data_IF_111593150438
#
_entry.id   IF_111593150438
#
_cell.length_a   1.000
_cell.length_b   1.000
_cell.length_c   1.000
_cell.angle_alpha   90.00
_cell.angle_beta   90.00
_cell.angle_gamma   90.00
#
_symmetry.space_group_name_H-M   'P 1'
#
loop_
_entity.id
_entity.type
_entity.pdbx_description
1 polymer ?
#
# COMPACT_ATOMS: atom_id res chain seq x y z
N UNK A 1 -21.15 42.88 29.43
CA UNK A 1 -22.35 42.24 28.91
C UNK A 1 -23.76 42.55 29.60
N UNK A 2 -24.41 42.63 30.72
CA UNK A 2 -25.41 43.01 31.39
C UNK A 2 -26.01 44.39 31.04
N UNK A 3 -25.09 45.59 31.45
CA UNK A 3 -25.09 46.58 30.80
C UNK A 3 -26.18 46.70 29.35
N UNK A 4 -25.43 45.47 28.27
CA UNK A 4 -25.74 45.82 26.87
C UNK A 4 -27.41 45.28 26.57
N UNK A 5 -27.49 43.96 27.58
CA UNK A 5 -28.45 43.05 27.72
C UNK A 5 -30.09 44.38 27.87
N UNK A 6 -29.69 44.78 28.53
CA UNK A 6 -30.68 45.73 29.78
C UNK A 6 -31.05 46.58 29.04
N UNK A 7 -30.16 47.71 28.08
CA UNK A 7 -30.32 48.65 27.00
C UNK A 7 -31.35 47.85 25.66
N UNK A 8 -30.80 46.89 25.27
CA UNK A 8 -31.51 45.72 24.37
C UNK A 8 -33.07 45.19 24.84
N UNK A 9 -33.30 45.06 26.18
CA UNK A 9 -34.61 44.89 26.64
C UNK A 9 -35.44 46.08 26.99
N UNK A 10 -34.86 47.84 27.17
CA UNK A 10 -35.47 49.11 26.80
C UNK A 10 -35.58 49.47 25.49
N UNK A 11 -34.57 49.07 24.33
CA UNK A 11 -34.82 49.37 23.14
C UNK A 11 -34.05 50.26 22.65
N UNK A 12 -32.88 50.41 23.94
CA UNK A 12 -31.94 51.67 23.11
C UNK A 12 -30.65 51.49 22.63
N UNK A 13 -30.56 50.38 22.48
CA UNK A 13 -29.55 50.10 21.59
C UNK A 13 -29.59 49.97 19.80
N UNK A 14 -27.95 50.33 19.32
CA UNK A 14 -27.92 51.12 18.21
C UNK A 14 -27.93 49.18 17.41
N UNK A 15 -27.52 49.48 16.19
CA UNK A 15 -27.56 48.19 14.79
C UNK A 15 -26.47 47.20 16.04
N UNK A 16 -25.17 47.71 16.27
CA UNK A 16 -23.62 46.95 16.41
C UNK A 16 -24.35 46.78 17.47
N UNK A 17 -24.97 46.99 18.63
CA UNK A 17 -25.02 46.55 20.17
C UNK A 17 -25.89 45.53 20.13
N UNK A 18 -27.48 45.79 19.07
CA UNK A 18 -28.06 44.18 18.81
C UNK A 18 -27.68 42.83 17.79
N UNK A 19 -26.10 43.36 17.31
CA UNK A 19 -25.48 42.51 16.49
C UNK A 19 -24.84 41.68 17.80
N UNK A 20 -24.22 42.50 18.40
CA UNK A 20 -23.34 42.00 19.69
C UNK A 20 -24.51 41.24 20.78
N UNK A 21 -25.44 41.44 20.78
CA UNK A 21 -26.39 40.43 21.50
C UNK A 21 -26.92 39.33 20.93
N UNK A 22 -27.36 39.55 19.84
CA UNK A 22 -27.36 38.07 19.13
C UNK A 22 -26.66 37.13 19.07
N UNK A 23 -25.00 37.67 18.71
CA UNK A 23 -23.58 36.82 18.54
C UNK A 23 -23.68 36.16 19.73
N UNK A 24 -23.52 36.94 20.87
CA UNK A 24 -23.91 36.59 22.44
C UNK A 24 -24.12 35.89 22.69
N UNK A 25 -25.93 35.28 22.24
CA UNK A 25 -26.90 34.26 22.56
C UNK A 25 -26.90 33.24 22.07
N UNK A 26 -26.12 33.46 20.87
CA UNK A 26 -25.99 32.16 19.46
C UNK A 26 -24.99 31.20 20.63
N UNK A 27 -23.72 32.14 21.08
CA UNK A 27 -22.81 31.22 21.80
C UNK A 27 -22.88 30.03 22.68
N UNK A 28 -24.30 29.73 23.49
CA UNK A 28 -24.48 28.86 24.26
C UNK A 28 -25.95 28.50 24.42
N UNK A 29 -25.90 27.66 24.96
CA UNK A 29 -27.66 27.25 25.96
C UNK A 29 -27.77 28.26 26.77
N UNK A 30 -26.97 28.42 27.88
CA UNK A 30 -26.28 28.57 29.16
C UNK A 30 -26.83 30.66 29.14
N UNK A 31 -26.44 31.07 27.89
CA UNK A 31 -26.32 32.56 27.89
C UNK A 31 -27.99 32.96 27.37
N UNK A 32 -28.63 32.06 27.09
CA UNK A 32 -30.15 32.05 26.34
C UNK A 32 -30.84 32.32 27.36
N UNK A 33 -30.29 30.87 28.60
CA UNK A 33 -31.17 31.13 29.60
C UNK A 33 -30.92 32.07 30.60
N UNK A 34 -29.74 32.76 30.63
CA UNK A 34 -29.61 33.64 31.35
C UNK A 34 -30.60 35.22 30.65
N UNK A 35 -30.53 35.48 29.59
CA UNK A 35 -31.28 36.50 28.92
C UNK A 35 -32.65 36.16 29.37
N UNK A 36 -33.27 35.32 29.24
CA UNK A 36 -34.58 34.62 29.44
C UNK A 36 -35.23 35.21 30.69
N UNK A 37 -34.41 34.78 31.91
CA UNK A 37 -34.79 35.30 33.32
C UNK A 37 -34.79 36.96 33.30
N UNK A 38 -33.72 37.39 32.96
CA UNK A 38 -33.40 39.05 32.89
C UNK A 38 -34.56 39.39 32.16
N UNK A 39 -35.00 38.75 30.99
CA UNK A 39 -36.03 39.54 30.33
C UNK A 39 -37.52 38.69 31.21
N UNK A 40 -37.36 38.06 31.96
CA UNK A 40 -39.03 37.78 32.72
C UNK A 40 -38.72 39.16 33.89
N UNK A 41 -37.52 38.69 34.50
CA UNK A 41 -37.39 40.16 35.68
C UNK A 41 -37.96 41.31 35.12
N UNK A 42 -37.48 41.72 33.93
CA UNK A 42 -37.99 43.13 33.81
C UNK A 42 -39.12 43.13 32.90
N UNK A 43 -40.02 42.63 32.77
CA UNK A 43 -41.31 42.37 32.42
C UNK A 43 -42.28 42.10 33.64
N UNK A 44 -41.78 41.44 34.66
CA UNK A 44 -42.40 40.95 35.55
C UNK A 44 -42.50 42.56 36.45
N UNK A 45 -41.16 43.35 36.42
CA UNK A 45 -41.32 44.54 37.00
C UNK A 45 -42.04 46.00 36.13
N UNK A 46 -42.56 45.79 34.96
CA UNK A 46 -43.06 46.88 33.98
C UNK A 46 -44.86 46.51 34.42
N UNK A 47 -45.15 45.10 35.15
CA UNK A 47 -46.09 44.93 35.15
C UNK A 47 -46.80 45.27 36.56
N UNK A 48 -46.37 45.70 37.58
CA UNK A 48 -46.46 45.89 39.03
C UNK A 48 -46.82 47.14 38.57
N UNK A 49 -47.95 48.02 38.94
CA UNK A 49 -48.32 49.01 39.06
C UNK A 49 -48.47 49.45 40.36
N UNK A 50 -47.59 50.07 40.90
CA UNK A 50 -47.85 50.76 42.52
C UNK A 50 -47.93 52.10 41.98
N UNK A 51 -49.16 52.85 43.01
CA UNK A 51 -49.73 54.09 43.18
C UNK A 51 -48.56 54.93 42.94
N UNK A 52 -47.45 55.94 42.85
CA UNK A 52 -46.09 56.45 43.06
C UNK A 52 -45.26 56.36 42.17
N UNK A 53 -44.47 57.44 41.38
CA UNK A 53 -43.65 56.82 40.29
C UNK A 53 -42.57 56.18 40.79
N UNK A 54 -42.62 55.53 39.27
CA UNK A 54 -41.62 54.60 39.24
C UNK A 54 -39.89 54.52 39.17
N UNK A 55 -39.20 54.79 40.34
CA UNK A 55 -37.93 54.97 40.36
C UNK A 55 -37.34 53.60 39.76
N UNK A 56 -36.14 53.60 38.87
CA UNK A 56 -35.91 52.13 37.92
C UNK A 56 -34.59 52.07 38.99
N UNK A 57 -33.94 53.38 39.49
CA UNK A 57 -32.44 53.29 40.49
C UNK A 57 -32.80 52.77 41.73
N UNK A 58 -33.79 53.32 42.67
CA UNK A 58 -34.25 52.63 43.85
C UNK A 58 -34.87 51.29 43.70
N UNK A 59 -35.19 51.01 42.63
CA UNK A 59 -36.21 50.01 42.64
C UNK A 59 -35.00 48.54 42.49
N UNK A 60 -33.96 49.19 41.27
CA UNK A 60 -32.55 48.09 40.74
C UNK A 60 -32.21 48.10 42.40
N UNK A 61 -31.34 49.29 43.43
CA UNK A 61 -30.58 49.24 44.45
C UNK A 61 -31.59 48.60 45.80
N UNK A 62 -32.76 48.09 45.83
CA UNK A 62 -33.61 47.98 46.55
C UNK A 62 -33.17 46.03 46.56
N UNK A 63 -33.50 46.05 45.33
CA UNK A 63 -33.58 44.35 45.07
C UNK A 63 -32.34 43.99 45.09
N UNK A 64 -31.02 44.99 44.46
CA UNK A 64 -29.46 44.17 45.30
C UNK A 64 -29.25 44.06 46.62
N UNK A 65 -30.00 45.02 47.32
CA UNK A 65 -29.75 45.05 48.93
C UNK A 65 -30.78 43.40 48.90
N UNK A 66 -31.54 43.10 48.84
CA UNK A 66 -31.98 42.29 49.27
C UNK A 66 -31.50 40.71 48.90
N UNK A 67 -31.33 40.79 47.39
CA UNK A 67 -30.34 39.68 46.87
C UNK A 67 -28.90 39.41 47.69
N UNK A 68 -28.03 40.36 48.26
CA UNK A 68 -27.08 40.34 48.84
C UNK A 68 -27.24 40.19 50.61
N UNK A 69 -28.53 40.43 51.13
CA UNK A 69 -28.99 40.14 52.25
C UNK A 69 -29.40 38.72 52.39
N UNK A 70 -30.03 38.11 51.21
CA UNK A 70 -30.07 36.65 51.08
C UNK A 70 -29.20 35.93 51.31
N UNK A 71 -28.37 35.87 50.17
CA UNK A 71 -26.62 35.46 49.75
C UNK A 71 -25.92 35.72 51.11
N UNK A 72 -26.35 36.50 52.19
CA UNK A 72 -25.17 36.69 53.39
C UNK A 72 -25.70 35.72 54.35
N UNK A 73 -27.04 36.03 54.58
CA UNK A 73 -27.61 34.70 55.34
C UNK A 73 -27.39 33.24 55.32
N UNK A 74 -27.48 33.22 53.36
CA UNK A 74 -27.27 31.51 53.00
C UNK A 74 -26.03 31.33 53.70
N UNK A 75 -24.44 32.07 53.16
CA UNK A 75 -23.51 32.16 53.66
C UNK A 75 -23.13 32.06 55.37
N UNK A 76 -24.19 32.53 56.07
CA UNK A 76 -23.98 32.39 57.71
C UNK A 76 -24.39 31.25 58.17
N UNK A 77 -25.87 30.71 57.73
CA UNK A 77 -26.70 29.52 58.26
C UNK A 77 -25.54 28.44 58.05
N UNK A 78 -24.25 28.36 57.21
CA UNK A 78 -23.70 26.96 57.10
C UNK A 78 -22.37 26.79 58.23
N UNK A 79 -22.14 27.69 58.65
CA UNK A 79 -20.64 27.90 59.21
C UNK A 79 -20.93 27.53 60.71
N UNK A 80 -22.76 26.97 61.00
CA UNK A 80 -22.75 26.67 62.85
C UNK A 80 -23.18 25.59 63.02
N UNK A 81 -23.49 24.34 62.54
CA UNK A 81 -24.35 23.07 62.50
C UNK A 81 -23.82 21.88 62.53
N UNK A 82 -22.85 21.41 61.08
CA UNK A 82 -22.57 20.40 60.93
C UNK A 82 -21.05 19.76 60.79
N UNK A 83 -20.09 20.29 61.40
CA UNK A 83 -18.48 19.80 61.78
C UNK A 83 -18.67 18.64 62.21
N UNK A 84 -19.04 17.77 62.85
CA UNK A 84 -19.20 16.15 63.33
C UNK A 84 -19.96 15.51 62.18
N UNK A 85 -21.18 15.90 61.55
CA UNK A 85 -21.85 15.08 60.61
C UNK A 85 -20.91 15.11 59.30
N UNK A 86 -20.52 16.32 58.40
CA UNK A 86 -19.40 16.34 58.25
C UNK A 86 -18.36 15.77 57.45
N UNK A 87 -17.97 15.57 58.30
CA UNK A 87 -16.83 14.26 58.88
C UNK A 87 -16.98 12.97 59.05
N UNK A 88 -18.08 12.19 59.21
CA UNK A 88 -18.69 11.04 58.73
C UNK A 88 -18.91 11.11 57.39
N UNK A 89 -19.97 12.19 56.95
CA UNK A 89 -20.12 11.99 55.10
C UNK A 89 -18.83 11.93 54.67
N UNK A 90 -17.75 13.09 54.84
CA UNK A 90 -16.31 12.56 54.03
C UNK A 90 -15.40 11.53 54.31
N UNK A 91 -15.60 10.99 55.54
CA UNK A 91 -14.82 9.59 55.85
C UNK A 91 -16.07 8.52 55.11
N UNK A 92 -17.51 8.46 54.59
CA UNK A 92 -18.03 7.36 53.99
C UNK A 92 -17.69 7.43 52.38
N UNK A 93 -17.32 9.12 52.13
CA UNK A 93 -17.24 9.00 50.91
C UNK A 93 -15.49 8.71 50.36
N UNK A 94 -14.85 8.96 51.40
CA UNK A 94 -13.10 8.42 51.42
C UNK A 94 -13.45 7.03 51.08
N UNK A 95 -13.99 6.72 52.08
CA UNK A 95 -13.91 4.85 52.10
C UNK A 95 -14.44 4.41 50.83
N UNK A 96 -16.01 5.12 50.14
CA UNK A 96 -16.59 4.60 49.23
C UNK A 96 -15.36 4.75 47.47
N UNK A 97 -15.05 6.27 47.65
CA UNK A 97 -13.81 6.28 46.86
C UNK A 97 -12.74 5.40 47.18
N UNK A 98 -11.95 4.84 47.84
CA UNK A 98 -11.39 4.00 47.90
C UNK A 98 -11.43 2.64 48.12
N UNK A 99 -12.42 1.92 48.05
CA UNK A 99 -13.16 0.70 47.53
C UNK A 99 -13.63 0.78 45.88
N UNK A 100 -14.17 1.39 45.47
CA UNK A 100 -14.03 1.98 43.80
C UNK A 100 -12.65 1.80 43.65
N UNK A 101 -11.34 2.64 43.67
CA UNK A 101 -10.12 2.66 43.34
C UNK A 101 -9.73 1.36 43.57
N UNK A 102 -10.05 0.38 44.64
CA UNK A 102 -9.50 -0.95 44.56
C UNK A 102 -9.85 -1.65 43.84
N UNK A 103 -11.07 -1.73 43.53
CA UNK A 103 -12.33 -2.32 42.21
C UNK A 103 -11.48 -1.75 41.24
N UNK A 104 -11.37 -0.31 40.87
CA UNK A 104 -10.47 -0.17 39.72
C UNK A 104 -9.09 -0.44 39.41
N UNK A 105 -8.38 -0.59 40.53
CA UNK A 105 -7.07 -1.61 40.38
C UNK A 105 -7.08 -2.72 40.22
N UNK A 106 -7.90 -3.93 41.09
CA UNK A 106 -8.35 -4.71 40.94
C UNK A 106 -8.54 -5.46 39.34
N UNK A 107 -9.49 -4.45 38.67
CA UNK A 107 -9.96 -4.50 37.42
C UNK A 107 -8.45 -4.01 36.17
N UNK A 108 -7.69 -3.25 36.25
CA UNK A 108 -6.59 -2.99 35.78
C UNK A 108 -6.06 -4.22 36.10
N UNK A 109 -5.43 -4.90 37.21
CA UNK A 109 -4.44 -5.60 37.53
C UNK A 109 -4.73 -7.31 36.89
N UNK A 110 -6.42 -6.87 36.68
CA UNK A 110 -6.90 -8.13 36.10
C UNK A 110 -6.51 -8.01 34.58
N UNK A 111 -6.75 -7.32 33.89
CA UNK A 111 -6.31 -6.90 32.47
C UNK A 111 -5.20 -6.91 31.94
N UNK A 112 -4.25 -6.26 33.16
CA UNK A 112 -2.56 -6.71 33.00
C UNK A 112 -1.70 -7.90 33.34
N UNK A 113 -2.55 -8.74 34.02
CA UNK A 113 -1.80 -9.90 34.50
C UNK A 113 -2.71 -10.91 33.52
N UNK A 114 -3.70 -10.51 32.49
CA UNK A 114 -4.49 -11.37 31.37
C UNK A 114 -3.05 -12.03 30.48
N UNK A 115 -2.79 -13.23 30.81
CA UNK A 115 -2.00 -13.97 30.14
C UNK A 115 -2.10 -13.72 28.54
N UNK A 116 -1.13 -13.09 28.16
CA UNK A 116 -1.32 -12.30 26.26
C UNK A 116 -1.90 -13.63 26.25
N UNK A 117 -3.12 -13.94 25.57
CA UNK A 117 -3.19 -14.61 24.49
C UNK A 117 -2.46 -15.04 23.64
N UNK A 118 -1.46 -15.78 23.69
CA UNK A 118 -0.55 -16.29 22.77
C UNK A 118 -1.41 -17.47 21.47
N UNK A 119 -1.80 -16.31 21.08
CA UNK A 119 -2.14 -17.07 19.93
C UNK A 119 -1.67 -17.79 19.09
N UNK A 120 -1.46 -19.08 19.06
CA UNK A 120 -0.44 -19.80 18.51
C UNK A 120 0.13 -19.11 17.48
N UNK A 121 1.90 -19.03 17.15
CA UNK A 121 2.12 -18.70 16.11
C UNK A 121 1.85 -19.38 14.71
N UNK A 122 1.06 -20.52 14.92
CA UNK A 122 1.00 -21.68 14.07
C UNK A 122 -0.63 -21.71 13.44
N UNK A 123 -1.42 -20.89 13.46
CA UNK A 123 -2.28 -20.42 12.62
C UNK A 123 -1.54 -20.39 11.13
N UNK A 124 -1.73 -21.37 10.41
CA UNK A 124 -1.17 -21.37 9.10
C UNK A 124 -1.83 -20.39 8.59
N UNK A 125 -1.13 -19.60 8.06
CA UNK A 125 -1.59 -18.41 7.03
C UNK A 125 -2.21 -18.68 5.66
N UNK A 126 -3.46 -18.24 5.62
CA UNK A 126 -3.59 -18.93 4.43
C UNK A 126 -3.26 -18.05 3.35
N UNK A 127 -3.09 -18.64 2.02
CA UNK A 127 -2.50 -17.77 1.03
C UNK A 127 -4.00 -17.73 0.13
N UNK A 128 -4.22 -16.67 -0.52
CA UNK A 128 -4.53 -16.48 -2.14
C UNK A 128 -3.07 -17.13 -3.53
N UNK A 129 -3.34 -17.61 -3.72
CA UNK A 129 -2.68 -18.60 -4.97
C UNK A 129 -3.46 -18.16 -6.17
N UNK A 130 -2.88 -17.37 -7.09
CA UNK A 130 -3.27 -17.22 -8.46
C UNK A 130 -2.37 -17.50 -9.66
N UNK A 131 -3.08 -18.76 -10.64
CA UNK A 131 -2.37 -19.88 -11.62
C UNK A 131 -2.70 -19.10 -13.12
N UNK A 132 -1.68 -18.86 -13.54
CA UNK A 132 -2.00 -18.42 -15.29
C UNK A 132 -1.66 -19.75 -16.03
N UNK A 133 -2.26 -20.69 -16.76
CA UNK A 133 -1.88 -21.52 -17.50
C UNK A 133 -1.00 -21.61 -18.41
N UNK A 134 -0.12 -22.18 -19.42
CA UNK A 134 0.22 -21.72 -20.65
C UNK A 134 -0.62 -21.66 -21.61
N UNK A 135 -0.51 -21.10 -22.74
CA UNK A 135 -1.28 -19.96 -23.79
C UNK A 135 -2.11 -19.29 -23.23
N UNK A 136 -2.00 -18.73 -22.18
CA UNK A 136 -2.93 -17.89 -21.23
C UNK A 136 -2.47 -16.46 -20.67
N UNK A 137 -3.02 -15.27 -20.37
CA UNK A 137 -2.60 -14.36 -19.30
C UNK A 137 -3.75 -13.62 -18.88
N UNK A 138 -3.37 -13.61 -17.52
CA UNK A 138 -4.45 -13.03 -16.36
C UNK A 138 -3.88 -12.08 -16.15
N UNK A 139 -5.19 -10.99 -15.69
CA UNK A 139 -4.51 -9.45 -15.40
C UNK A 139 -5.71 -9.75 -13.71
N UNK A 140 -5.32 -9.11 -12.83
CA UNK A 140 -5.81 -9.10 -11.70
C UNK A 140 -5.66 -7.77 -11.01
N UNK A 141 -6.30 -6.84 -10.27
CA UNK A 141 -5.86 -6.67 -8.74
C UNK A 141 -5.50 -6.56 -7.16
N UNK A 142 -4.88 -6.67 -6.84
CA UNK A 142 -4.13 -6.81 -5.43
C UNK A 142 -4.91 -6.16 -4.44
N UNK A 143 -5.40 -6.55 -2.96
CA UNK A 143 -6.21 -5.68 -2.12
C UNK A 143 -6.16 -4.70 -2.11
N UNK A 144 -4.50 -4.04 -2.11
CA UNK A 144 -3.85 -2.93 -2.18
C UNK A 144 -4.78 -1.99 -3.52
N UNK A 145 -4.80 -2.09 -4.43
CA UNK A 145 -5.09 -1.86 -5.94
C UNK A 145 -4.10 -1.87 -6.71
N UNK A 146 -2.72 -2.51 -6.25
CA UNK A 146 -1.96 -2.75 -7.49
C UNK A 146 -2.48 -3.56 -8.15
N UNK A 147 -2.32 -3.45 -10.19
CA UNK A 147 -2.77 -3.95 -10.75
C UNK A 147 -1.17 -4.95 -11.43
N UNK A 148 -1.79 -5.77 -11.41
CA UNK A 148 -0.75 -7.92 -12.05
C UNK A 148 -0.80 -7.68 -13.48
N UNK A 149 -0.33 -8.11 -13.68
CA UNK A 149 -0.30 -8.92 -15.33
C UNK A 149 0.52 -9.97 -15.05
N UNK A 150 0.14 -11.47 -15.60
CA UNK A 150 0.87 -12.74 -15.26
C UNK A 150 0.78 -12.77 -16.69
N UNK A 151 1.90 -13.69 -17.03
CA UNK A 151 2.56 -13.97 -18.40
C UNK A 151 2.01 -15.50 -18.27
N UNK A 152 2.24 -16.07 -19.29
CA UNK A 152 1.86 -17.77 -19.14
C UNK A 152 2.69 -18.47 -18.53
N UNK A 153 2.10 -19.56 -18.23
CA UNK A 153 2.61 -20.81 -16.85
C UNK A 153 3.31 -19.68 -15.99
N UNK A 154 2.85 -18.72 -15.31
CA UNK A 154 3.32 -17.78 -14.40
C UNK A 154 1.93 -17.78 -12.84
N UNK A 155 2.99 -17.97 -11.80
CA UNK A 155 1.76 -18.07 -10.50
C UNK A 155 1.71 -16.59 -9.28
N UNK A 156 1.18 -16.05 -8.98
CA UNK A 156 1.23 -14.99 -7.81
C UNK A 156 0.75 -15.60 -6.15
N UNK A 157 1.47 -15.92 -5.26
CA UNK A 157 1.25 -16.31 -4.11
C UNK A 157 0.90 -14.90 -3.34
N UNK A 158 -0.01 -14.86 -2.24
CA UNK A 158 -0.01 -13.70 -1.22
C UNK A 158 -0.63 -14.10 -0.08
N UNK A 159 -0.61 -13.10 1.21
CA UNK A 159 -1.08 -13.99 1.98
C UNK A 159 -2.82 -13.21 2.26
N UNK A 160 -3.81 -13.71 2.81
CA UNK A 160 -5.16 -13.51 2.74
C UNK A 160 -5.30 -12.11 3.74
N UNK A 161 -4.18 -11.91 4.75
CA UNK A 161 -3.74 -10.74 5.70
C UNK A 161 -3.19 -9.59 4.81
N UNK A 162 -3.26 -9.44 3.50
CA UNK A 162 -2.14 -8.69 2.72
C UNK A 162 -1.60 -7.28 3.31
N UNK A 163 -2.70 -6.80 4.31
CA UNK A 163 -2.25 -5.12 5.05
C UNK A 163 -2.13 -5.36 6.54
N UNK A 164 -1.38 -6.92 6.84
CA UNK A 164 -0.81 -7.06 8.13
C UNK A 164 0.46 -6.67 7.70
N UNK A 165 1.31 -5.64 7.76
CA UNK A 165 2.92 -5.33 7.80
C UNK A 165 3.15 -5.14 6.29
N UNK A 166 4.12 -5.12 5.70
CA UNK A 166 4.63 -5.15 4.49
C UNK A 166 4.08 -5.66 3.33
N UNK A 167 3.59 -5.13 2.44
CA UNK A 167 2.85 -6.06 1.31
C UNK A 167 3.82 -7.11 0.58
N UNK A 168 3.28 -8.14 0.63
CA UNK A 168 4.19 -9.04 0.37
C UNK A 168 3.84 -9.93 -0.94
N UNK A 169 4.32 -10.45 -1.85
CA UNK A 169 3.58 -11.54 -3.05
C UNK A 169 5.05 -12.25 -3.18
N UNK A 170 4.72 -13.49 -3.75
CA UNK A 170 5.93 -14.64 -3.95
C UNK A 170 5.16 -14.81 -4.92
N UNK A 171 6.33 -14.54 -6.43
CA UNK A 171 6.06 -14.66 -8.19
C UNK A 171 7.13 -15.81 -8.87
N UNK A 172 6.28 -16.96 -9.10
CA UNK A 172 6.97 -18.04 -10.08
C UNK A 172 6.43 -17.53 -11.48
N UNK A 173 7.44 -17.32 -12.17
CA UNK A 173 7.06 -17.09 -14.07
C UNK A 173 7.74 -15.66 -14.04
N UNK A 174 6.61 -14.94 -14.91
CA UNK A 174 6.65 -13.58 -15.28
C UNK A 174 5.15 -12.59 -15.02
N UNK A 175 5.78 -11.60 -14.40
CA UNK A 175 4.45 -10.44 -13.67
C UNK A 175 5.03 -8.69 -13.82
N UNK A 176 4.45 -8.16 -14.75
CA UNK A 176 4.47 -6.90 -14.83
C UNK A 176 3.70 -6.56 -13.80
N UNK A 177 3.97 -5.68 -12.62
CA UNK A 177 3.64 -4.55 -11.84
C UNK A 177 3.27 -3.10 -11.99
N UNK A 178 2.23 -2.94 -11.65
CA UNK A 178 1.86 -1.61 -11.39
C UNK A 178 1.63 -1.05 -9.94
N UNK A 179 2.76 -0.98 -8.92
CA UNK A 179 2.29 -1.14 -7.75
C UNK A 179 1.69 0.19 -7.50
N UNK A 180 0.76 0.61 -6.79
CA UNK A 180 0.23 1.29 -6.03
C UNK A 180 0.91 2.15 -4.59
N UNK A 181 0.90 3.23 -5.21
CA UNK A 181 1.80 3.74 -3.89
C UNK A 181 1.22 4.40 -2.69
N UNK A 182 2.66 3.88 -1.85
CA UNK A 182 2.40 4.02 -0.34
C UNK A 182 3.87 4.21 0.38
N UNK A 183 3.33 5.53 1.42
CA UNK A 183 4.70 6.38 1.57
C UNK A 183 5.04 5.23 3.15
N UNK A 184 4.20 3.84 3.54
CA UNK A 184 3.86 3.44 4.93
C UNK A 184 4.59 2.29 5.16
N UNK A 185 4.13 1.34 3.84
CA UNK A 185 4.46 0.19 3.41
C UNK A 185 5.28 -0.55 2.12
N UNK A 186 6.29 -1.27 2.27
CA UNK A 186 6.92 -1.47 1.24
C UNK A 186 5.83 -2.68 0.67
N UNK A 187 6.18 -2.43 -1.00
CA UNK A 187 5.45 -3.82 -1.80
C UNK A 187 6.85 -4.95 -2.18
N UNK A 188 6.97 -5.81 -2.11
CA UNK A 188 7.48 -6.82 -2.04
C UNK A 188 7.74 -7.95 -2.33
N UNK A 189 8.11 -8.06 -3.58
CA UNK A 189 8.08 -9.45 -4.65
C UNK A 189 9.25 -10.30 -4.69
N UNK A 190 8.91 -11.62 -3.73
CA UNK A 190 9.95 -12.48 -3.70
C UNK A 190 9.81 -13.52 -4.88
N UNK A 191 11.30 -13.81 -5.36
CA UNK A 191 11.00 -14.92 -6.51
C UNK A 191 11.50 -16.17 -5.42
N UNK A 192 12.41 -16.71 -6.20
CA UNK A 192 13.28 -18.24 -5.64
C UNK A 192 14.15 -17.73 -5.20
N UNK A 193 14.96 -16.58 -5.47
CA UNK A 193 16.36 -16.61 -4.97
C UNK A 193 16.23 -14.75 -4.00
N UNK A 194 16.05 -13.82 -5.28
CA UNK A 194 15.78 -12.59 -4.17
C UNK A 194 14.36 -11.73 -4.09
N UNK A 195 14.64 -11.04 -3.63
CA UNK A 195 13.23 -10.04 -3.25
C UNK A 195 13.24 -8.65 -3.88
N UNK A 196 12.23 -7.92 -4.05
CA UNK A 196 12.54 -6.92 -4.92
C UNK A 196 11.41 -5.73 -4.18
N UNK A 197 12.21 -4.63 -4.07
CA UNK A 197 11.11 -3.83 -2.68
C UNK A 197 11.29 -2.67 -3.47
N UNK A 198 9.94 -2.11 -3.39
CA UNK A 198 9.50 -1.00 -4.13
C UNK A 198 8.45 -0.04 -3.07
N UNK A 199 8.25 0.85 -3.64
CA UNK A 199 6.98 1.98 -2.83
C UNK A 199 5.71 2.61 -3.38
N UNK A 200 5.82 2.25 -4.74
CA UNK A 200 4.89 2.89 -6.35
C UNK A 200 6.08 3.10 -7.76
N UNK A 201 5.46 1.66 -8.12
CA UNK A 201 6.72 1.49 -9.09
C UNK A 201 6.00 1.02 -9.89
N UNK A 202 6.61 0.40 -11.36
CA UNK A 202 5.77 0.31 -12.95
C UNK A 202 7.06 -0.70 -13.23
N UNK A 203 7.39 -2.31 -13.11
CA UNK A 203 8.51 -3.05 -13.18
C UNK A 203 7.80 -4.50 -13.91
N UNK A 204 9.09 -4.73 -14.35
CA UNK A 204 8.75 -6.45 -15.10
C UNK A 204 9.40 -7.50 -13.94
N UNK A 205 9.19 -8.45 -13.71
CA UNK A 205 9.60 -9.29 -13.00
C UNK A 205 9.87 -10.50 -13.80
N UNK A 206 10.67 -11.45 -14.62
CA UNK A 206 11.05 -12.75 -15.23
C UNK A 206 11.80 -13.74 -14.09
N UNK A 207 11.39 -14.32 -13.48
CA UNK A 207 11.46 -15.73 -12.50
C UNK A 207 11.39 -16.63 -12.88
N UNK A 208 11.28 -17.14 -14.10
CA UNK A 208 11.00 -18.99 -14.80
C UNK A 208 11.73 -19.66 -13.87
N UNK A 209 11.32 -21.05 -13.11
CA UNK A 209 12.07 -22.03 -12.52
C UNK A 209 13.20 -22.91 -13.55
N UNK A 210 12.77 -22.87 -14.42
CA UNK A 210 13.34 -23.11 -15.94
C UNK A 210 14.55 -22.57 -16.82
N UNK A 211 14.31 -20.96 -16.46
CA UNK A 211 15.35 -19.98 -16.44
C UNK A 211 16.69 -20.03 -15.62
N UNK A 212 17.71 -19.72 -16.07
CA UNK A 212 19.24 -19.99 -15.19
C UNK A 212 19.00 -18.25 -14.71
N UNK A 213 18.49 -17.20 -14.76
CA UNK A 213 18.57 -15.60 -15.13
C UNK A 213 16.97 -15.24 -13.89
N UNK A 214 17.21 -14.18 -13.37
CA UNK A 214 16.47 -13.84 -12.62
C UNK A 214 16.15 -12.48 -13.74
N UNK A 215 15.57 -11.64 -14.07
CA UNK A 215 15.54 -10.51 -14.77
C UNK A 215 14.50 -9.26 -14.36
N UNK A 216 14.86 -8.67 -13.56
CA UNK A 216 13.99 -7.13 -13.15
C UNK A 216 13.77 -5.99 -14.06
N UNK A 217 13.10 -5.57 -14.86
CA UNK A 217 13.14 -4.23 -15.38
C UNK A 217 12.41 -3.60 -14.71
N UNK A 218 12.87 -1.55 -14.94
CA UNK A 218 12.52 -0.90 -14.55
C UNK A 218 11.70 -0.13 -15.28
N UNK A 219 10.35 0.18 -15.13
CA UNK A 219 10.16 1.31 -16.02
C UNK A 219 9.40 2.90 -15.33
N UNK A 220 9.36 3.09 -14.09
CA UNK A 220 8.64 3.47 -13.33
C UNK A 220 9.20 3.66 -11.58
N UNK A 221 9.64 4.98 -11.57
CA UNK A 221 10.11 4.78 -9.71
C UNK A 221 11.52 4.31 -9.64
N UNK A 222 11.57 3.49 -8.39
CA UNK A 222 13.03 2.94 -7.70
C UNK A 222 12.60 1.51 -7.30
N UNK A 223 13.87 0.78 -7.59
CA UNK A 223 13.57 -0.63 -6.96
C UNK A 223 14.97 -0.95 -6.29
N UNK A 224 14.86 -1.58 -4.88
CA UNK A 224 15.99 -2.10 -4.08
C UNK A 224 15.73 -3.82 -4.46
N UNK A 225 16.95 -4.54 -4.67
CA UNK A 225 16.93 -5.51 -4.74
C UNK A 225 17.98 -6.26 -3.88
N UNK A 226 17.18 -7.81 -2.88
CA UNK A 226 18.13 -8.05 -2.15
C UNK A 226 18.45 -9.93 -2.84
N UNK A 227 19.42 -10.80 -2.19
CA UNK A 227 19.14 -11.54 -1.89
C UNK A 227 18.53 -12.38 -0.67
N UNK A 228 18.09 -13.15 -1.21
CA UNK A 228 16.79 -13.76 -0.05
C UNK A 228 17.97 -14.82 0.72
N UNK A 229 19.03 -15.43 0.31
CA UNK A 229 19.88 -16.61 0.81
C UNK A 229 21.17 -15.72 0.57
N UNK A 230 21.50 -14.79 1.72
CA UNK A 230 22.55 -13.98 1.30
C UNK A 230 23.23 -13.58 2.98
N UNK A 231 24.44 -13.16 2.88
CA UNK A 231 25.13 -13.03 3.80
C UNK A 231 24.12 -11.42 4.77
N UNK A 232 24.23 -10.67 5.45
CA UNK A 232 24.13 -9.26 5.73
C UNK A 232 24.61 -8.43 4.97
N UNK A 233 25.83 -8.79 4.63
CA UNK A 233 26.95 -8.39 4.49
C UNK A 233 26.93 -8.08 2.40
N UNK A 234 25.87 -9.02 1.68
CA UNK A 234 25.39 -8.54 0.69
C UNK A 234 24.66 -6.97 0.35
N UNK A 235 25.30 -6.35 -0.43
CA UNK A 235 25.07 -5.06 -1.18
C UNK A 235 23.64 -4.93 -1.72
N UNK A 236 22.83 -4.33 -1.33
CA UNK A 236 21.61 -4.15 -1.86
C UNK A 236 21.62 -3.20 -3.60
N UNK A 237 20.94 -3.68 -3.98
CA UNK A 237 21.21 -3.38 -5.84
C UNK A 237 20.14 -2.63 -5.83
N UNK A 238 20.23 -1.10 -6.22
CA UNK A 238 19.46 0.12 -7.02
C UNK A 238 19.12 0.24 -8.09
N UNK A 239 17.92 0.21 -8.89
CA UNK A 239 17.45 0.28 -10.10
C UNK A 239 16.92 1.47 -10.25
N UNK A 240 17.48 2.46 -11.29
CA UNK A 240 16.69 3.54 -11.44
C UNK A 240 15.86 3.44 -13.26
N UNK A 241 15.03 4.08 -13.44
CA UNK A 241 13.88 3.86 -14.59
C UNK A 241 15.14 3.69 -16.04
N UNK A 242 14.50 3.05 -16.63
CA UNK A 242 15.48 2.30 -17.85
C UNK A 242 16.44 1.54 -18.09
N UNK A 243 16.83 0.83 -16.28
CA UNK A 243 17.49 0.07 -16.11
C UNK A 243 16.94 -1.55 -16.07
N UNK A 244 18.11 -2.55 -16.24
CA UNK A 244 17.21 -4.15 -16.07
C UNK A 244 18.54 -4.31 -15.34
N UNK A 245 17.90 -5.04 -14.10
CA UNK A 245 19.19 -6.57 -13.32
C UNK A 245 18.90 -7.94 -13.67
N UNK A 246 19.79 -8.03 -14.18
CA UNK A 246 20.10 -9.61 -14.38
C UNK A 246 20.79 -10.47 -13.14
N UNK A 247 20.55 -10.91 -12.65
CA UNK A 247 20.68 -12.17 -11.29
C UNK A 247 20.78 -13.68 -12.32
N UNK A 248 21.99 -13.67 -11.66
CA UNK A 248 22.32 -15.62 -12.31
C UNK A 248 21.94 -16.16 -11.29
N UNK A 249 20.71 -17.47 -11.19
CA UNK A 249 20.93 -18.10 -9.88
C UNK A 249 22.09 -18.93 -10.01
N UNK A 250 22.84 -19.97 -10.68
CA UNK A 250 24.23 -20.28 -10.57
C UNK A 250 25.48 -20.19 -11.06
N UNK A 251 26.45 -19.78 -10.06
CA UNK A 251 27.70 -19.89 -10.75
C UNK A 251 28.29 -20.06 -11.92
N UNK A 252 27.76 -21.27 -12.63
CA UNK A 252 28.49 -21.94 -13.84
C UNK A 252 28.02 -20.94 -15.34
N UNK A 253 26.51 -20.40 -15.03
CA UNK A 253 26.07 -19.95 -15.82
C UNK A 253 27.39 -18.60 -16.40
N UNK A 254 27.46 -17.96 -15.41
CA UNK A 254 28.43 -16.43 -15.58
C UNK A 254 29.73 -17.02 -16.22
N UNK A 255 30.31 -18.36 -16.01
CA UNK A 255 31.69 -18.72 -16.84
C UNK A 255 31.24 -19.32 -18.26
N UNK A 256 30.06 -19.61 -18.81
CA UNK A 256 29.52 -19.83 -20.18
C UNK A 256 30.00 -18.51 -21.05
N UNK A 257 29.39 -16.95 -20.42
CA UNK A 257 29.28 -15.93 -21.11
C UNK A 257 30.21 -15.27 -21.29
N UNK A 258 30.91 -15.64 -20.27
CA UNK A 258 32.49 -14.81 -20.52
C UNK A 258 33.53 -15.08 -20.30
N UNK A 259 33.12 -16.83 -21.42
CA UNK A 259 34.38 -17.23 -22.26
C UNK A 259 34.39 -16.46 -23.47
N UNK A 260 33.66 -15.90 -24.18
CA UNK A 260 33.34 -14.91 -25.57
C UNK A 260 34.38 -13.58 -25.09
N UNK A 261 34.89 -12.71 -23.78
CA UNK A 261 35.70 -11.89 -23.26
C UNK A 261 36.90 -12.33 -22.53
N UNK A 262 38.18 -12.67 -23.01
CA UNK A 262 39.47 -12.88 -22.60
C UNK A 262 39.54 -12.22 -21.17
N UNK A 263 39.39 -12.48 -20.33
CA UNK A 263 39.45 -12.25 -18.61
C UNK A 263 40.25 -13.22 -17.74
N UNK A 264 40.98 -12.48 -17.19
CA UNK A 264 41.96 -13.36 -16.14
C UNK A 264 41.69 -14.17 -15.09
N UNK A 265 42.43 -15.36 -15.06
CA UNK A 265 41.85 -16.78 -14.29
C UNK A 265 41.43 -16.18 -12.58
N UNK A 266 41.04 -14.99 -12.18
CA UNK A 266 41.50 -14.68 -10.95
C UNK A 266 40.26 -14.40 -9.92
N UNK A 267 39.23 -14.31 -10.43
CA UNK A 267 37.67 -13.58 -9.92
C UNK A 267 36.99 -14.86 -9.58
N UNK A 268 36.84 -15.28 -8.19
CA UNK A 268 35.73 -15.53 -7.44
C UNK A 268 34.82 -15.14 -7.84
N UNK A 269 33.66 -16.04 -8.49
CA UNK A 269 32.61 -15.56 -8.90
C UNK A 269 31.45 -15.41 -7.77
N UNK A 270 31.32 -14.04 -7.39
CA UNK A 270 30.34 -13.65 -6.45
C UNK A 270 29.15 -13.60 -7.55
N UNK A 271 27.84 -14.05 -6.90
CA UNK A 271 26.66 -14.28 -7.27
C UNK A 271 26.52 -12.72 -7.81
N UNK A 272 26.62 -11.91 -8.80
CA UNK A 272 26.94 -10.51 -9.05
C UNK A 272 25.06 -10.40 -10.14
N UNK A 273 24.77 -9.56 -9.00
CA UNK A 273 23.63 -8.75 -10.25
C UNK A 273 24.13 -7.80 -11.22
N UNK A 274 23.63 -8.13 -12.54
CA UNK A 274 24.58 -6.98 -13.23
C UNK A 274 23.86 -6.03 -13.67
N UNK A 275 24.33 -4.88 -14.15
CA UNK A 275 22.88 -3.45 -14.30
C UNK A 275 23.03 -3.05 -15.57
N UNK A 276 21.99 -3.60 -16.55
CA UNK A 276 22.10 -3.11 -17.89
C UNK A 276 21.52 -1.82 -17.73
N UNK A 277 22.14 -0.53 -18.24
CA UNK A 277 21.51 0.55 -18.53
C UNK A 277 21.01 0.86 -20.39
N UNK A 278 20.12 1.68 -19.83
CA UNK A 278 19.29 2.53 -21.33
C UNK A 278 18.72 1.95 -21.91
N UNK A 279 18.12 0.98 -21.23
CA UNK A 279 17.58 -0.46 -22.22
C UNK A 279 15.93 0.24 -22.79
N UNK A 280 15.79 -0.12 -23.62
CA UNK A 280 14.16 0.24 -23.89
C UNK A 280 13.31 -1.04 -23.72
N UNK A 281 12.63 -0.54 -22.43
CA UNK A 281 11.52 -1.18 -21.21
C UNK A 281 10.55 -1.65 -22.01
N UNK A 282 10.28 -1.64 -23.42
CA UNK A 282 9.44 -2.17 -24.05
C UNK A 282 9.74 -3.57 -24.56
N UNK A 283 10.81 -3.45 -24.90
CA UNK A 283 11.21 -4.93 -25.04
C UNK A 283 10.61 -6.12 -24.14
N UNK A 284 10.54 -5.85 -23.09
CA UNK A 284 10.72 -6.55 -21.60
C UNK A 284 9.35 -6.50 -21.17
N UNK A 285 8.44 -5.73 -21.57
CA UNK A 285 6.72 -5.25 -21.14
C UNK A 285 6.09 -5.13 -22.11
N UNK A 286 6.29 -5.51 -23.42
CA UNK A 286 4.96 -5.09 -24.43
C UNK A 286 4.58 -6.42 -24.90
N UNK A 287 4.62 -7.41 -23.65
CA UNK A 287 4.41 -9.05 -24.04
C UNK A 287 2.46 -8.69 -23.37
N UNK A 288 2.15 -7.97 -22.31
CA UNK A 288 1.27 -7.47 -22.02
C UNK A 288 0.14 -6.57 -22.65
N UNK A 289 0.75 -6.22 -23.64
CA UNK A 289 -0.25 -5.12 -24.55
C UNK A 289 -0.28 -5.69 -25.73
N UNK A 290 -0.54 -6.74 -25.94
CA UNK A 290 -1.10 -7.86 -27.47
C UNK A 290 0.16 -8.01 -28.28
N UNK A 291 1.44 -7.36 -27.88
CA UNK A 291 2.42 -6.83 -29.13
C UNK A 291 3.56 -7.84 -28.57
N UNK A 292 4.11 -8.64 -29.01
CA UNK A 292 5.82 -9.25 -28.37
C UNK A 292 6.47 -8.88 -29.24
N UNK A 293 7.87 -7.66 -28.60
CA UNK A 293 8.76 -7.30 -29.60
C UNK A 293 10.14 -8.09 -29.08
N UNK A 294 10.43 -8.69 -29.94
CA UNK A 294 11.79 -9.81 -30.25
C UNK A 294 12.78 -8.80 -31.07
N UNK A 295 13.59 -8.60 -30.52
CA UNK A 295 15.07 -7.89 -30.67
C UNK A 295 16.35 -8.90 -30.39
N UNK A 296 17.27 -9.28 -31.46
CA UNK A 296 18.62 -10.11 -30.77
C UNK A 296 18.39 -11.66 -30.22
N UNK A 297 16.99 -11.93 -30.23
CA UNK A 297 16.41 -13.06 -29.12
C UNK A 297 17.00 -14.74 -30.13
N UNK A 298 18.08 -15.48 -29.24
CA UNK A 298 18.21 -16.41 -29.77
C UNK A 298 16.86 -17.40 -29.58
N UNK A 299 17.22 -18.43 -30.82
CA UNK A 299 16.15 -19.81 -30.73
C UNK A 299 15.64 -20.61 -30.10
N UNK A 300 16.69 -20.79 -29.17
CA UNK A 300 17.01 -21.49 -27.85
C UNK A 300 15.65 -21.09 -26.60
N UNK A 301 15.76 -19.49 -26.85
CA UNK A 301 15.00 -18.75 -25.44
C UNK A 301 13.91 -18.48 -26.59
N UNK A 302 13.98 -18.46 -27.41
CA UNK A 302 12.47 -17.90 -28.16
C UNK A 302 11.37 -18.80 -28.49
N UNK A 303 12.23 -20.37 -28.40
CA UNK A 303 11.45 -21.73 -27.95
C UNK A 303 10.70 -21.70 -27.35
N UNK A 304 11.46 -21.31 -25.35
CA UNK A 304 10.87 -21.44 -24.40
C UNK A 304 9.38 -20.87 -24.26
N UNK A 305 9.80 -19.08 -24.88
CA UNK A 305 8.98 -18.47 -24.39
C UNK A 305 7.50 -18.77 -25.64
N UNK A 306 7.92 -19.44 -26.98
CA UNK A 306 6.81 -20.04 -27.77
C UNK A 306 5.91 -21.28 -27.04
N UNK A 307 6.71 -22.31 -26.07
CA UNK A 307 5.97 -22.85 -25.45
C UNK A 307 5.30 -22.67 -24.43
N UNK A 308 5.68 -21.52 -23.52
CA UNK A 308 4.64 -21.10 -22.86
C UNK A 308 3.09 -20.14 -23.61
N UNK A 309 3.64 -19.25 -24.19
CA UNK A 309 2.70 -18.44 -25.04
C UNK A 309 1.51 -19.41 -25.68
N UNK A 310 2.06 -20.45 -26.66
CA UNK A 310 0.71 -21.63 -27.57
C UNK A 310 1.00 -22.71 -27.05
N UNK A 311 1.50 -23.06 -25.60
CA UNK A 311 0.92 -23.95 -24.63
C UNK A 311 1.49 -25.29 -25.70
N UNK A 312 2.89 -25.23 -26.37
CA UNK A 312 3.59 -26.38 -27.37
C UNK A 312 4.81 -26.83 -25.99
N UNK A 313 4.98 -28.13 -27.30
CA UNK A 313 6.38 -28.39 -26.27
C UNK A 313 7.46 -28.34 -28.05
N UNK A 314 8.58 -27.86 -27.50
CA UNK A 314 9.63 -27.87 -28.58
C UNK A 314 10.72 -28.29 -28.72
N UNK A 315 10.84 -29.29 -29.32
CA UNK A 315 12.24 -30.14 -29.37
C UNK A 315 13.07 -29.68 -30.48
N UNK A 316 14.78 -29.70 -30.46
CA UNK A 316 15.64 -29.32 -31.13
C UNK A 316 16.28 -30.75 -31.55
N UNK A 317 16.45 -31.06 -33.21
CA UNK A 317 17.28 -32.18 -33.64
C UNK A 317 19.06 -31.91 -33.23
N UNK A 318 19.32 -31.05 -33.43
CA UNK A 318 20.76 -29.98 -33.25
C UNK A 318 20.73 -28.62 -32.38
N UNK A 319 21.33 -28.98 -31.66
CA UNK A 319 21.74 -27.85 -30.70
C UNK A 319 22.57 -26.32 -31.16
N UNK A 320 22.78 -26.72 -32.70
CA UNK A 320 23.79 -25.88 -33.03
C UNK A 320 22.63 -24.30 -33.83
N UNK A 321 21.38 -24.94 -33.79
CA UNK A 321 20.35 -24.17 -34.12
C UNK A 321 19.76 -23.18 -33.04
N UNK A 322 19.88 -23.72 -32.54
CA UNK A 322 19.27 -22.90 -31.19
C UNK A 322 19.91 -21.33 -31.01
N UNK A 323 21.07 -21.31 -31.66
CA UNK A 323 21.84 -20.07 -31.47
C UNK A 323 21.80 -19.03 -32.61
N UNK A 324 20.43 -18.97 -33.14
CA UNK A 324 19.99 -18.49 -34.17
C UNK A 324 19.01 -17.24 -34.13
N UNK A 325 19.76 -16.24 -33.96
CA UNK A 325 18.84 -14.95 -33.39
C UNK A 325 17.88 -14.59 -34.08
N UNK A 326 16.54 -14.44 -33.81
CA UNK A 326 15.62 -13.58 -34.50
C UNK A 326 15.68 -11.83 -33.92
N UNK A 327 14.71 -11.34 -34.49
CA UNK A 327 14.17 -9.90 -34.49
C UNK A 327 12.86 -9.93 -35.49
N UNK A 328 11.73 -9.52 -34.67
CA UNK A 328 10.68 -9.28 -35.30
C UNK A 328 9.44 -8.64 -34.45
N UNK A 329 8.45 -8.79 -34.48
CA UNK A 329 6.86 -7.87 -33.99
C UNK A 329 5.85 -9.35 -33.84
N UNK A 330 5.50 -9.88 -33.20
CA UNK A 330 4.47 -10.75 -32.90
C UNK A 330 3.38 -9.93 -32.20
N UNK A 331 1.98 -10.48 -32.99
CA UNK A 331 0.99 -9.74 -32.32
C UNK A 331 -0.22 -11.05 -32.33
N UNK A 332 -0.96 -10.63 -33.33
CA UNK A 332 -2.08 -12.15 -32.91
C UNK A 332 -1.62 -13.14 -34.24
N UNK A 333 -0.35 -13.46 -34.63
CA UNK A 333 0.03 -14.62 -35.40
C UNK A 333 -0.47 -15.91 -34.44
N UNK A 334 -0.63 -17.36 -35.28
CA UNK A 334 -1.05 -18.22 -34.96
C UNK A 334 0.15 -19.16 -34.54
N UNK A 335 0.18 -20.07 -34.06
CA UNK A 335 1.50 -20.50 -33.37
C UNK A 335 1.87 -20.98 -35.05
N UNK A 336 1.34 -21.39 -35.76
CA UNK A 336 1.59 -22.14 -37.39
C UNK A 336 2.39 -20.97 -38.16
N UNK A 337 1.60 -19.85 -38.55
CA UNK A 337 2.33 -18.34 -38.94
C UNK A 337 3.50 -18.02 -38.06
N UNK A 338 3.93 -18.19 -36.80
CA UNK A 338 5.06 -18.03 -36.15
C UNK A 338 6.22 -19.07 -36.60
N UNK A 339 5.86 -20.38 -36.33
CA UNK A 339 6.57 -21.29 -37.19
C UNK A 339 7.25 -21.04 -38.65
N UNK A 340 6.32 -20.39 -39.27
CA UNK A 340 6.30 -19.98 -40.93
C UNK A 340 7.77 -18.96 -41.18
N UNK A 341 7.00 -18.21 -40.01
CA UNK A 341 8.05 -16.90 -40.18
C UNK A 341 9.66 -17.29 -39.67
N UNK A 342 9.63 -18.41 -38.67
CA UNK A 342 11.00 -18.79 -38.52
C UNK A 342 11.83 -20.07 -39.65
N UNK A 343 10.95 -20.64 -40.52
CA UNK A 343 11.48 -21.16 -41.31
C UNK A 343 11.98 -20.25 -42.50
N UNK A 344 11.16 -19.12 -43.00
CA UNK A 344 11.73 -18.35 -43.75
C UNK A 344 12.92 -17.31 -43.39
N UNK A 345 13.25 -17.38 -41.76
CA UNK A 345 13.90 -16.22 -41.91
C UNK A 345 14.94 -17.09 -41.20
N UNK A 346 15.42 -18.35 -41.27
CA UNK A 346 16.65 -19.18 -40.92
C UNK A 346 16.58 -20.43 -41.56
N UNK A 347 17.61 -21.33 -41.93
CA UNK A 347 17.58 -22.89 -42.39
C UNK A 347 17.32 -23.51 -41.57
N UNK A 348 15.56 -23.61 -41.29
CA UNK A 348 15.01 -24.51 -40.22
C UNK A 348 13.76 -25.19 -41.03
N UNK A 349 13.58 -26.26 -40.77
CA UNK A 349 12.42 -26.58 -41.22
C UNK A 349 11.30 -27.10 -39.69
N UNK A 350 10.60 -27.76 -39.38
CA UNK A 350 9.49 -28.11 -38.54
C UNK A 350 8.33 -29.00 -38.59
N UNK A 351 8.65 -29.98 -37.95
CA UNK A 351 6.91 -30.72 -37.78
C UNK A 351 6.25 -30.64 -36.60
N UNK A 352 5.16 -30.70 -36.66
CA UNK A 352 3.96 -30.64 -35.58
C UNK A 352 3.37 -32.09 -35.93
N UNK A 353 3.04 -32.61 -34.16
CA UNK A 353 2.69 -33.62 -33.78
C UNK A 353 1.88 -33.41 -33.15
N UNK A 354 0.51 -32.78 -33.02
CA UNK A 354 -0.68 -32.20 -31.75
C UNK A 354 0.27 -31.42 -31.30
N UNK A 355 0.67 -30.81 -29.85
CA UNK A 355 1.08 -30.29 -29.24
C UNK A 355 2.68 -30.45 -29.04
N UNK A 356 3.78 -31.10 -30.28
CA UNK A 356 5.09 -31.24 -30.08
C UNK A 356 5.50 -31.00 -31.10
N UNK A 357 6.11 -29.90 -31.08
CA UNK A 357 6.82 -29.25 -32.81
C UNK A 357 8.61 -29.97 -32.41
N UNK A 358 8.72 -30.81 -33.16
CA UNK A 358 10.60 -30.49 -34.14
C UNK A 358 10.99 -29.57 -34.75
N UNK A 359 11.83 -29.07 -34.30
CA UNK A 359 12.66 -28.34 -35.50
C UNK A 359 14.23 -29.06 -35.86
N UNK A 360 14.46 -28.93 -36.93
CA UNK A 360 15.65 -29.53 -37.57
C UNK A 360 16.39 -28.34 -38.66
N UNK A 361 17.19 -28.73 -38.40
CA UNK A 361 18.22 -27.66 -39.54
C UNK A 361 17.89 -27.94 -40.48
N UNK A 362 17.91 -27.27 -41.87
CA UNK A 362 17.52 -27.23 -43.38
C UNK A 362 18.79 -27.13 -44.06
N UNK A 363 19.36 -28.19 -44.33
CA UNK A 363 20.90 -27.94 -45.04
C UNK A 363 20.65 -28.00 -46.23
N UNK A 364 19.64 -28.29 -46.97
CA UNK A 364 19.43 -27.49 -48.02
C UNK A 364 19.39 -26.44 -48.43
N UNK A 365 18.66 -25.37 -47.54
CA UNK A 365 19.21 -24.41 -47.96
C UNK A 365 19.67 -23.26 -47.29
N UNK A 366 21.03 -24.02 -46.48
CA UNK A 366 21.48 -23.09 -45.44
C UNK A 366 22.63 -22.69 -46.47
N UNK A 367 22.73 -22.22 -47.43
CA UNK A 367 23.83 -21.79 -48.35
C UNK A 367 22.96 -20.20 -48.62
N UNK A 368 21.82 -20.52 -48.64
CA UNK A 368 20.91 -19.09 -49.05
C UNK A 368 21.13 -18.25 -47.43
N UNK A 369 21.77 -18.61 -46.78
CA UNK A 369 21.47 -17.87 -45.39
C UNK A 369 22.96 -17.30 -44.58
N UNK A 370 24.02 -18.34 -44.95
CA UNK A 370 25.14 -18.42 -44.69
C UNK A 370 26.10 -17.11 -44.73
N UNK A 371 25.62 -16.06 -45.47
CA UNK A 371 26.04 -14.73 -45.50
C UNK A 371 24.96 -13.31 -44.32
N UNK A 372 23.69 -14.16 -44.07
CA UNK A 372 23.32 -13.60 -42.52
C UNK A 372 23.74 -14.11 -41.20
N UNK A 373 24.11 -15.58 -41.30
CA UNK A 373 24.71 -16.33 -40.15
C UNK A 373 25.81 -16.12 -39.18
N UNK A 374 26.56 -15.48 -39.81
CA UNK A 374 28.24 -15.20 -39.77
C UNK A 374 28.12 -13.73 -39.41
N UNK A 375 27.33 -12.95 -38.99
CA UNK A 375 27.18 -11.29 -38.72
C UNK A 375 26.43 -11.06 -37.05
#
# INVERSE_FOLDING_TARGET
>A
MEDLLIRYLTGSCNEEDIQMVNSWLSLNSENQRNFDQLKDIYYLGKTMKTPGGFDPDKSLARIKSQYYRIRYNELKDTEGTNKAKNLRYLTIVAVAASLLLLISLGINLKTAFRPAVTIPSDIPLAYNEINTPKGSRTRLTLPDGTQVWLNAGSSIRYPMDFFRGDRKVTLTGEAFFDVKKSSRKRFIVNTSDIAIEVWGTKFNVKAYPDESIIRTTLVEGSISIKKLKGSVRDKETYLIPNQTAIYYKDENTIAEQDKQAEVPESRKVVHTVQIQNEIKTVLYTSWKDDKWIIEGESLGSLARELERRYNVSISFDNESIKKYRFNGILADETFEQVLEIIKVSAPINYTIKSNQVRLEEDLRSRSKYDQFLNR
#
